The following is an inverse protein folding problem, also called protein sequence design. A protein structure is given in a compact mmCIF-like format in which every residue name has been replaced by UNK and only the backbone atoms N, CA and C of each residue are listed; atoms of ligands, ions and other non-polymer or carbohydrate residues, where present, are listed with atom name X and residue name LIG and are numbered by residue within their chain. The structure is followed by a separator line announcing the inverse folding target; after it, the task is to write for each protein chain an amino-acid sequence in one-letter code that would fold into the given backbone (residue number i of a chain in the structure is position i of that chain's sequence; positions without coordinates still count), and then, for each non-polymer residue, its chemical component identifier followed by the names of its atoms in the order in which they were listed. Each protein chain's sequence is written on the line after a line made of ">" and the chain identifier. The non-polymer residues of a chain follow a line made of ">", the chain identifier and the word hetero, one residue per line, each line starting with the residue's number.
data_IF_866914042656
#
_entry.id   IF_866914042656
#
_cell.length_a   1.000
_cell.length_b   1.000
_cell.length_c   1.000
_cell.angle_alpha   90.00
_cell.angle_beta   90.00
_cell.angle_gamma   90.00
#
_symmetry.space_group_name_H-M   'P 1'
#
loop_
_entity.id
_entity.type
_entity.pdbx_description
1 polymer ?
#
# COMPACT_ATOMS: atom_id res chain seq x y z
N UNK A 1 -22.38 -32.55 11.95
CA UNK A 1 -21.10 -33.12 12.87
C UNK A 1 -20.84 -31.62 12.94
N UNK A 2 -19.52 -31.97 14.47
CA UNK A 2 -19.25 -31.00 15.12
C UNK A 2 -17.98 -30.53 14.73
N UNK A 3 -17.51 -29.79 13.97
CA UNK A 3 -16.44 -28.51 13.69
C UNK A 3 -15.20 -28.74 14.96
N UNK A 4 -14.12 -29.36 14.66
CA UNK A 4 -12.74 -29.24 15.54
C UNK A 4 -12.69 -28.15 15.91
N UNK A 5 -12.29 -27.98 17.21
CA UNK A 5 -11.43 -26.39 17.41
C UNK A 5 -10.45 -26.12 16.56
N UNK A 6 -9.36 -27.20 15.87
CA UNK A 6 -8.34 -26.87 15.16
C UNK A 6 -9.12 -26.18 13.60
N UNK A 7 -10.17 -27.14 12.81
CA UNK A 7 -11.03 -26.25 11.92
C UNK A 7 -11.23 -24.85 12.46
N UNK A 8 -12.18 -24.96 13.51
CA UNK A 8 -12.36 -23.51 13.57
C UNK A 8 -10.81 -22.31 13.92
N UNK A 9 -9.81 -22.70 14.18
CA UNK A 9 -8.66 -21.97 14.03
C UNK A 9 -8.15 -21.92 13.08
N UNK A 10 -8.36 -22.99 12.26
CA UNK A 10 -7.21 -23.18 10.76
C UNK A 10 -7.88 -21.76 9.41
N UNK A 11 -9.83 -21.82 10.47
CA UNK A 11 -10.54 -20.62 9.55
C UNK A 11 -10.09 -19.35 10.12
N UNK A 12 -9.64 -19.14 11.15
CA UNK A 12 -9.36 -18.08 11.42
C UNK A 12 -8.27 -17.48 10.99
N UNK A 13 -6.82 -18.25 11.05
CA UNK A 13 -5.95 -18.09 10.65
C UNK A 13 -5.84 -17.54 8.82
N UNK A 14 -6.46 -18.30 8.15
CA UNK A 14 -7.03 -18.05 7.03
C UNK A 14 -7.49 -16.51 6.54
N UNK A 15 -8.35 -16.17 7.32
CA UNK A 15 -9.15 -14.79 7.21
C UNK A 15 -8.57 -14.17 7.69
N UNK A 16 -7.86 -14.05 8.70
CA UNK A 16 -6.66 -12.70 9.46
C UNK A 16 -5.55 -12.53 8.29
N UNK A 17 -5.17 -14.05 7.69
CA UNK A 17 -4.19 -13.72 6.92
C UNK A 17 -4.41 -13.56 5.45
N UNK A 18 -5.53 -13.66 4.74
CA UNK A 18 -6.61 -12.61 3.77
C UNK A 18 -6.16 -10.88 3.98
N UNK A 19 -6.81 -10.60 5.22
CA UNK A 19 -6.79 -9.19 5.62
C UNK A 19 -5.12 -8.92 5.58
N UNK A 20 -4.42 -9.45 5.92
CA UNK A 20 -2.83 -9.15 6.34
C UNK A 20 -2.36 -8.86 4.38
N UNK A 21 -2.91 -9.68 3.88
CA UNK A 21 -2.22 -9.69 2.16
C UNK A 21 -2.76 -8.80 1.82
N UNK A 22 -4.20 -8.26 1.92
CA UNK A 22 -5.09 -7.06 1.25
C UNK A 22 -4.25 -5.60 1.85
N UNK A 23 -3.79 -5.82 3.03
CA UNK A 23 -2.99 -4.34 3.72
C UNK A 23 -1.97 -4.53 3.09
N UNK A 24 -1.16 -5.39 3.27
CA UNK A 24 0.24 -4.89 2.45
C UNK A 24 0.25 -4.82 0.68
N UNK A 25 -0.63 -5.11 0.05
CA UNK A 25 -1.16 -4.78 -1.00
C UNK A 25 -1.36 -3.39 -1.18
N UNK A 26 -2.04 -2.35 -0.32
CA UNK A 26 -3.04 -1.77 0.28
C UNK A 26 -1.88 -0.51 0.41
N UNK A 27 -0.74 -1.21 1.28
CA UNK A 27 0.77 -0.44 1.28
C UNK A 27 1.08 -0.43 0.43
N UNK A 28 1.59 -0.80 -0.27
CA UNK A 28 2.55 -1.12 -1.63
C UNK A 28 1.69 0.01 -2.54
N UNK A 29 0.63 -0.10 -2.57
CA UNK A 29 -0.24 1.42 -3.82
C UNK A 29 0.17 2.38 -2.85
N UNK A 30 -0.23 2.44 -1.44
CA UNK A 30 0.07 3.26 -0.93
C UNK A 30 1.76 4.49 -1.17
N UNK A 31 2.58 3.65 -1.05
CA UNK A 31 4.17 3.65 -1.46
C UNK A 31 4.35 4.11 -2.53
N UNK A 32 3.59 3.57 -3.57
CA UNK A 32 3.93 4.25 -4.82
C UNK A 32 3.02 5.21 -5.00
N UNK A 33 1.83 5.79 -4.62
CA UNK A 33 1.73 6.92 -4.73
C UNK A 33 2.53 8.19 -4.37
N UNK A 34 2.86 8.04 -3.18
CA UNK A 34 3.72 8.82 -2.27
C UNK A 34 5.25 9.00 -3.15
N UNK A 35 5.89 7.82 -3.72
CA UNK A 35 6.76 8.24 -4.73
C UNK A 35 6.45 9.29 -5.95
N UNK A 36 5.50 8.74 -6.49
CA UNK A 36 4.91 9.41 -7.47
C UNK A 36 4.49 11.04 -7.42
N UNK A 37 3.79 11.27 -5.81
CA UNK A 37 3.60 12.39 -5.78
C UNK A 37 4.97 13.42 -5.58
N UNK A 38 5.71 12.87 -4.92
CA UNK A 38 7.30 13.25 -4.71
C UNK A 38 7.87 13.42 -5.98
N UNK A 39 7.99 12.22 -6.87
CA UNK A 39 8.41 12.91 -8.18
C UNK A 39 8.05 13.97 -9.17
N UNK A 40 6.48 14.13 -8.46
CA UNK A 40 5.63 15.53 -9.41
C UNK A 40 6.44 16.81 -8.64
N UNK A 41 6.41 16.94 -7.08
CA UNK A 41 6.81 17.95 -6.57
C UNK A 41 8.01 18.71 -6.82
N UNK A 42 9.33 17.43 -7.21
CA UNK A 42 10.16 18.01 -7.80
C UNK A 42 10.25 18.23 -9.32
N UNK A 43 9.80 17.69 -10.45
CA UNK A 43 9.25 17.82 -11.49
C UNK A 43 9.05 19.52 -11.38
N UNK A 44 8.14 19.98 -10.49
CA UNK A 44 7.26 21.21 -10.42
C UNK A 44 8.42 21.95 -10.35
N UNK A 45 8.92 22.45 -8.91
CA UNK A 45 10.07 22.93 -8.04
C UNK A 45 11.24 23.26 -9.52
N UNK A 46 11.43 22.40 -9.71
CA UNK A 46 12.43 22.16 -11.41
C UNK A 46 11.96 23.31 -12.33
N UNK A 47 10.99 22.88 -13.09
CA UNK A 47 9.79 23.93 -14.17
C UNK A 47 10.23 25.37 -13.22
N UNK A 48 9.60 25.61 -11.74
CA UNK A 48 10.06 26.72 -11.34
C UNK A 48 10.89 27.44 -11.64
N UNK A 49 11.94 27.05 -10.91
CA UNK A 49 13.59 27.30 -11.01
C UNK A 49 13.81 27.65 -12.37
N UNK A 50 13.74 26.87 -13.60
CA UNK A 50 13.60 27.20 -14.89
C UNK A 50 13.13 28.36 -14.91
N UNK A 51 12.05 28.87 -15.12
CA UNK A 51 11.17 30.20 -15.28
C UNK A 51 11.68 31.19 -14.54
N UNK A 52 12.17 30.93 -13.46
CA UNK A 52 12.83 31.87 -12.78
C UNK A 52 13.78 32.51 -13.40
N UNK A 53 14.93 31.79 -13.87
CA UNK A 53 16.07 31.96 -14.61
C UNK A 53 16.13 32.23 -15.92
N UNK A 54 14.73 32.17 -16.59
CA UNK A 54 14.77 33.15 -18.02
C UNK A 54 14.14 33.73 -17.91
#
# INVERSE_FOLDING_TARGET
>A
MAISKSAKIQAEIEKVTAKINEQQARLKELEQKKLEAENSEIVEIVRGMSISLA
#
